data_IF_698481730796
#
_entry.id   IF_698481730796
#
_cell.length_a   1.000
_cell.length_b   1.000
_cell.length_c   1.000
_cell.angle_alpha   90.00
_cell.angle_beta   90.00
_cell.angle_gamma   90.00
#
_symmetry.space_group_name_H-M   'P 1'
#
loop_
_entity.id
_entity.type
_entity.pdbx_description
1 polymer ?
#
# COMPACT_ATOMS: atom_id res chain seq x y z
N UNK A 1 -4.62 28.65 -0.17
CA UNK A 1 -3.47 28.04 -0.18
C UNK A 1 -2.45 27.44 -0.56
N UNK A 2 -1.32 27.60 -0.80
CA UNK A 2 0.02 27.80 -1.93
C UNK A 2 0.44 26.57 -0.94
N UNK A 3 0.42 25.29 -1.05
CA UNK A 3 0.74 24.40 -0.49
C UNK A 3 2.25 24.34 -1.01
N UNK A 4 3.12 24.78 0.04
CA UNK A 4 4.51 24.83 -0.12
C UNK A 4 4.94 23.10 -0.07
N UNK A 5 5.71 22.86 -1.53
CA UNK A 5 6.38 21.76 -1.41
C UNK A 5 7.27 21.62 -0.07
N UNK A 6 6.85 20.54 0.56
CA UNK A 6 7.70 20.16 1.35
C UNK A 6 8.51 19.36 1.03
N UNK A 7 10.14 19.18 0.98
CA UNK A 7 11.04 18.91 0.66
C UNK A 7 10.69 17.13 1.22
N UNK A 8 10.19 16.25 0.61
CA UNK A 8 10.46 14.84 1.34
C UNK A 8 11.05 14.03 0.60
N UNK A 9 11.38 12.32 0.89
CA UNK A 9 11.78 11.56 -0.12
C UNK A 9 10.92 10.87 -0.51
N UNK A 10 10.46 10.48 -1.73
CA UNK A 10 9.75 9.42 -2.48
C UNK A 10 10.22 8.23 -1.55
N UNK A 11 8.81 7.50 -1.47
CA UNK A 11 9.33 5.79 -1.08
C UNK A 11 10.12 5.29 -1.52
N UNK A 12 10.32 5.55 -3.04
CA UNK A 12 11.73 4.73 -4.13
C UNK A 12 13.16 5.53 -3.41
N UNK A 13 13.22 6.70 -3.62
CA UNK A 13 14.40 8.09 -3.27
C UNK A 13 14.64 7.32 -1.77
N UNK A 14 13.71 6.98 -0.52
CA UNK A 14 14.37 6.68 0.74
C UNK A 14 14.67 5.12 0.75
N UNK A 15 13.90 4.27 0.08
CA UNK A 15 14.53 2.80 -0.10
C UNK A 15 15.83 2.54 -0.63
N UNK A 16 15.83 3.64 -1.64
CA UNK A 16 17.48 3.66 -2.37
C UNK A 16 18.48 4.33 -1.42
N UNK A 17 18.19 4.88 -0.46
CA UNK A 17 18.72 5.58 0.23
C UNK A 17 19.01 4.64 1.49
N UNK A 18 18.40 3.54 2.31
CA UNK A 18 18.16 2.52 2.81
C UNK A 18 19.21 1.57 2.86
N UNK A 19 18.91 1.18 1.40
CA UNK A 19 19.18 0.11 0.42
C UNK A 19 20.79 0.06 0.71
N UNK A 20 21.53 1.42 0.87
CA UNK A 20 22.93 1.49 0.73
C UNK A 20 23.75 1.04 -0.64
N UNK A 21 24.86 0.91 -0.77
CA UNK A 21 26.06 0.70 -2.04
C UNK A 21 26.09 -0.70 -2.24
N UNK A 22 24.85 -1.53 -1.56
CA UNK A 22 25.11 -3.05 -1.90
C UNK A 22 23.77 -3.53 -2.40
N UNK A 23 23.55 -2.46 -2.72
CA UNK A 23 21.64 -2.63 -3.40
C UNK A 23 21.71 -1.99 -4.71
N UNK A 24 21.22 -2.41 -5.42
CA UNK A 24 20.49 -2.07 -6.76
C UNK A 24 19.06 -1.73 -6.48
N UNK A 25 18.51 -0.31 -6.32
CA UNK A 25 17.17 -0.18 -6.52
C UNK A 25 16.53 0.17 -7.87
N UNK A 26 15.73 -0.48 -8.23
CA UNK A 26 15.41 0.57 -9.43
C UNK A 26 14.10 0.76 -9.87
N UNK A 27 13.50 1.93 -10.02
CA UNK A 27 11.90 2.38 -10.22
C UNK A 27 11.13 2.50 -11.13
N UNK A 28 10.01 1.81 -11.51
CA UNK A 28 9.27 1.92 -12.40
C UNK A 28 7.89 2.96 -11.81
N UNK A 29 7.48 3.14 -12.89
CA UNK A 29 5.96 3.57 -11.93
C UNK A 29 4.56 3.01 -12.87
N UNK A 30 4.61 3.05 -14.08
CA UNK A 30 3.41 2.54 -14.40
C UNK A 30 3.60 2.03 -15.59
N UNK A 31 4.66 1.57 -16.23
CA UNK A 31 4.79 0.73 -17.28
C UNK A 31 4.70 -0.82 -16.86
N UNK A 32 3.72 -1.56 -16.96
CA UNK A 32 3.39 -3.03 -16.96
C UNK A 32 4.13 -3.75 -17.84
N UNK A 33 4.75 -3.50 -18.77
CA UNK A 33 5.55 -4.40 -19.33
C UNK A 33 7.05 -4.51 -18.67
N UNK A 34 7.38 -3.08 -18.88
CA UNK A 34 8.55 -3.09 -17.97
C UNK A 34 8.82 -3.68 -16.48
N UNK A 35 8.11 -3.43 -15.68
CA UNK A 35 7.66 -3.82 -14.64
C UNK A 35 8.21 -5.66 -14.35
N UNK A 36 7.01 -6.08 -15.61
CA UNK A 36 7.14 -7.91 -15.65
C UNK A 36 9.08 -8.39 -16.05
N UNK A 37 9.10 -7.38 -16.60
CA UNK A 37 10.82 -7.66 -17.44
C UNK A 37 11.89 -7.11 -16.16
N UNK A 38 11.41 -6.07 -15.39
CA UNK A 38 12.16 -6.11 -14.36
C UNK A 38 12.10 -7.03 -13.28
N UNK A 39 10.85 -6.89 -12.36
CA UNK A 39 10.74 -7.94 -11.50
C UNK A 39 11.35 -9.81 -11.76
N UNK A 40 12.03 -9.94 -12.99
CA UNK A 40 12.35 -11.52 -12.90
C UNK A 40 13.45 -11.25 -12.35
N UNK A 41 14.52 -10.22 -12.51
CA UNK A 41 15.82 -9.81 -11.95
C UNK A 41 15.81 -9.33 -10.58
N UNK A 42 14.54 -9.17 -10.05
CA UNK A 42 15.23 -8.83 -8.39
C UNK A 42 15.12 -9.38 -7.77
N UNK A 43 15.31 -9.58 -6.81
CA UNK A 43 15.69 -10.36 -5.45
C UNK A 43 14.66 -10.21 -4.43
N UNK A 44 13.38 -8.67 -4.72
CA UNK A 44 12.40 -8.73 -3.54
C UNK A 44 11.61 -7.76 -4.42
N UNK A 45 10.31 -7.57 -4.39
CA UNK A 45 9.43 -6.29 -5.09
C UNK A 45 9.01 -5.70 -4.60
N UNK A 46 8.99 -4.39 -4.42
CA UNK A 46 7.80 -3.37 -3.44
C UNK A 46 7.28 -3.03 -4.10
N UNK A 47 6.17 -3.18 -4.13
CA UNK A 47 4.51 -1.76 -5.23
C UNK A 47 3.76 -1.09 -4.39
N UNK A 48 4.05 0.43 -4.52
CA UNK A 48 3.00 1.15 -3.60
C UNK A 48 1.92 1.53 -4.55
N UNK A 49 0.88 1.11 -3.79
CA UNK A 49 -0.58 1.25 -4.25
C UNK A 49 -1.68 2.46 -3.05
N UNK A 50 -2.30 3.06 -3.97
CA UNK A 50 -3.09 3.77 -3.21
C UNK A 50 -3.55 4.88 -4.25
N UNK A 51 -4.03 6.00 -3.56
CA UNK A 51 -4.60 7.13 -4.15
C UNK A 51 -3.65 8.62 -3.46
N UNK A 52 -3.98 9.86 -4.61
CA UNK A 52 -3.47 11.01 -4.12
C UNK A 52 -4.43 11.31 -3.43
N UNK A 53 -4.18 12.26 -2.10
CA UNK A 53 -4.87 12.70 -0.98
C UNK A 53 -5.79 13.61 -1.79
N UNK A 54 -6.26 14.10 -3.05
CA UNK A 54 -7.20 15.22 -3.32
C UNK A 54 -8.22 14.35 -4.01
N UNK A 55 -7.94 13.23 -4.15
CA UNK A 55 -9.15 11.86 -4.88
C UNK A 55 -10.13 11.50 -4.28
N UNK A 56 -10.18 11.67 -3.13
CA UNK A 56 -10.93 11.10 -1.90
C UNK A 56 -12.16 11.87 -2.03
N UNK A 57 -12.43 13.24 -1.82
CA UNK A 57 -13.73 14.47 -1.66
C UNK A 57 -14.36 14.07 -3.25
N UNK A 58 -15.62 14.46 -2.93
CA UNK A 58 -16.08 14.62 -4.25
C UNK A 58 -15.87 16.27 -4.87
N UNK A 59 -15.72 16.40 -6.33
CA UNK A 59 -16.27 15.37 -7.52
C UNK A 59 -15.50 14.08 -7.88
N UNK A 60 -14.34 14.07 -7.54
CA UNK A 60 -13.58 13.26 -7.54
C UNK A 60 -14.03 11.71 -6.93
N UNK A 61 -14.53 11.51 -5.99
CA UNK A 61 -14.59 10.44 -4.74
C UNK A 61 -15.51 9.22 -6.14
N UNK A 62 -14.71 8.20 -5.70
CA UNK A 62 -15.07 6.70 -6.44
C UNK A 62 -16.16 6.45 -5.60
N UNK A 63 -16.70 5.06 -6.66
CA UNK A 63 -18.21 4.29 -5.85
C UNK A 63 -17.95 3.08 -5.40
N UNK A 64 -16.15 2.91 -5.50
CA UNK A 64 -15.55 1.56 -5.26
C UNK A 64 -14.29 1.88 -4.00
N UNK A 65 -14.48 0.99 -3.43
CA UNK A 65 -12.97 0.82 -2.40
C UNK A 65 -12.24 -0.13 -2.99
N UNK A 66 -11.94 -0.49 -4.37
CA UNK A 66 -11.19 -1.10 -4.97
C UNK A 66 -10.14 -0.32 -4.89
N UNK A 67 -8.53 -1.19 -5.59
CA UNK A 67 -7.71 -0.46 -6.14
C UNK A 67 -7.62 -0.26 -7.43
N UNK A 68 -7.48 1.19 -7.76
CA UNK A 68 -7.91 1.51 -9.03
C UNK A 68 -7.05 1.79 -10.20
N UNK A 69 -7.05 2.22 -11.23
CA UNK A 69 -6.38 2.45 -12.55
C UNK A 69 -5.84 1.20 -12.22
N UNK A 70 -4.66 1.02 -13.38
CA UNK A 70 -3.81 0.15 -13.94
C UNK A 70 -2.77 -0.77 -12.64
N UNK A 71 -3.42 -0.28 -11.24
CA UNK A 71 -2.25 -0.56 -9.85
C UNK A 71 -2.26 -2.49 -10.53
N UNK A 72 -3.80 -2.59 -9.95
CA UNK A 72 -4.38 -4.28 -10.52
C UNK A 72 -2.98 -4.75 -11.20
N UNK A 73 -3.33 -4.50 -12.10
CA UNK A 73 -2.33 -5.27 -12.99
C UNK A 73 -1.09 -4.95 -13.05
N UNK A 74 -0.11 -4.25 -12.14
CA UNK A 74 0.85 -3.83 -11.78
C UNK A 74 1.61 -4.87 -10.56
N UNK A 75 0.60 -4.65 -9.94
CA UNK A 75 0.39 -5.90 -8.58
C UNK A 75 0.91 -7.53 -9.50
N UNK A 76 0.06 -7.69 -10.59
CA UNK A 76 -0.07 -9.12 -11.33
C UNK A 76 1.43 -9.23 -12.21
N UNK A 77 1.34 -8.06 -12.63
CA UNK A 77 2.89 -8.34 -13.32
C UNK A 77 4.21 -9.02 -12.84
N UNK A 78 4.30 -8.34 -11.41
CA UNK A 78 4.72 -8.19 -10.18
C UNK A 78 5.15 -9.61 -9.54
N UNK A 79 4.11 -10.11 -9.26
CA UNK A 79 3.53 -11.59 -8.70
C UNK A 79 3.73 -12.41 -9.67
N UNK A 80 3.88 -12.62 -11.08
CA UNK A 80 3.99 -13.55 -11.87
C UNK A 80 5.47 -13.76 -12.18
N UNK A 81 6.11 -13.18 -11.33
CA UNK A 81 7.57 -12.92 -11.46
C UNK A 81 8.18 -13.92 -10.66
N UNK A 82 7.51 -14.68 -9.76
CA UNK A 82 7.64 -15.54 -8.73
C UNK A 82 8.50 -14.73 -7.35
N UNK A 83 8.86 -13.98 -7.27
CA UNK A 83 9.72 -13.64 -6.08
C UNK A 83 8.51 -12.60 -5.05
N UNK A 84 9.84 -12.46 -3.83
CA UNK A 84 9.46 -11.89 -2.76
C UNK A 84 8.45 -10.33 -2.92
N UNK A 85 7.24 -10.05 -2.91
CA UNK A 85 6.52 -9.37 -3.09
C UNK A 85 6.39 -8.05 -1.84
N UNK A 86 6.08 -7.03 -1.39
CA UNK A 86 5.75 -6.31 -0.40
C UNK A 86 4.67 -5.59 -0.89
N UNK A 87 3.61 -5.00 -0.48
CA UNK A 87 2.10 -4.17 -0.90
C UNK A 87 2.54 -3.19 0.13
N UNK A 88 3.29 -1.61 -0.25
CA UNK A 88 2.86 -0.78 0.50
C UNK A 88 1.70 0.57 -0.08
N UNK A 89 0.43 0.51 0.89
CA UNK A 89 -0.85 1.16 0.35
C UNK A 89 -0.44 2.80 1.56
N UNK A 90 -0.92 3.37 0.58
CA UNK A 90 -1.15 5.00 0.80
C UNK A 90 -2.71 5.74 0.47
N UNK A 91 -3.39 5.94 1.21
CA UNK A 91 -4.28 6.63 0.79
C UNK A 91 -5.28 6.62 2.23
N UNK A 92 -6.68 7.66 2.42
CA UNK A 92 -7.67 7.45 3.24
C UNK A 92 -8.63 6.61 3.19
N UNK A 93 -8.43 5.57 2.79
CA UNK A 93 -9.77 4.77 2.34
C UNK A 93 -9.24 3.16 2.81
N UNK A 94 -9.97 2.84 3.19
CA UNK A 94 -10.12 1.13 3.59
C UNK A 94 -9.81 0.32 2.29
N UNK A 95 -8.92 -0.08 1.32
CA UNK A 95 -9.19 -0.51 0.39
C UNK A 95 -9.59 -1.70 0.59
N UNK A 96 -10.14 -2.56 -0.62
CA UNK A 96 -10.36 -4.04 -0.37
C UNK A 96 -8.49 -4.70 -1.40
N UNK A 97 -8.38 -5.37 -0.22
CA UNK A 97 -6.65 -5.67 0.01
C UNK A 97 -6.55 -7.37 -0.45
N UNK A 98 -7.98 -7.95 -0.30
CA UNK A 98 -7.97 -9.31 -0.38
C UNK A 98 -6.95 -9.91 -1.13
N UNK A 99 -6.96 -8.95 -2.59
CA UNK A 99 -5.82 -10.06 -3.47
C UNK A 99 -4.30 -9.93 -2.71
N UNK A 100 -3.95 -8.86 -2.56
CA UNK A 100 -2.64 -8.42 -1.78
C UNK A 100 -2.62 -9.71 -0.60
N UNK A 101 -3.52 -9.61 -0.01
CA UNK A 101 -3.46 -10.46 1.46
C UNK A 101 -2.90 -12.13 0.90
N UNK A 102 -3.71 -12.32 -0.24
CA UNK A 102 -3.39 -13.83 -0.66
C UNK A 102 -2.42 -13.61 -1.70
N UNK A 103 -1.54 -12.69 -2.07
CA UNK A 103 -0.59 -13.03 -3.09
C UNK A 103 0.60 -12.24 -2.81
N UNK A 104 0.73 -11.52 -1.60
CA UNK A 104 2.03 -10.69 -1.29
C UNK A 104 2.64 -11.15 0.02
N UNK A 105 4.40 -10.89 -0.11
CA UNK A 105 4.60 -11.28 1.28
C UNK A 105 4.16 -10.41 2.82
N UNK A 106 3.82 -9.59 2.66
CA UNK A 106 3.48 -8.32 3.60
C UNK A 106 2.57 -7.25 2.75
N UNK A 107 1.92 -6.73 3.78
CA UNK A 107 1.26 -5.30 3.62
C UNK A 107 1.36 -4.66 4.37
N UNK A 108 2.00 -3.34 4.12
CA UNK A 108 1.91 -2.08 4.76
C UNK A 108 0.89 -0.97 4.59
N UNK A 109 0.16 -0.90 5.52
CA UNK A 109 -0.75 0.07 5.71
C UNK A 109 -0.36 1.46 5.76
N UNK A 110 0.04 2.38 5.32
CA UNK A 110 0.93 3.56 5.94
C UNK A 110 -0.08 4.69 5.88
N UNK A 111 -1.17 4.96 4.88
CA UNK A 111 -2.50 5.84 5.14
C UNK A 111 -1.77 7.30 4.52
N UNK A 112 -2.05 8.36 5.05
CA UNK A 112 -1.79 9.80 4.34
C UNK A 112 -0.21 10.22 5.17
N UNK A 113 1.11 9.63 5.30
CA UNK A 113 2.14 9.73 5.95
C UNK A 113 2.99 10.95 6.03
N UNK A 114 2.27 12.16 4.90
CA UNK A 114 2.62 13.11 5.39
C UNK A 114 4.61 13.15 5.04
N UNK A 115 5.37 14.53 4.64
CA UNK A 115 6.47 14.69 4.09
C UNK A 115 7.03 13.68 4.62
N UNK A 116 7.44 13.27 5.86
CA UNK A 116 8.33 12.31 6.13
C UNK A 116 7.78 10.91 5.63
N UNK A 117 6.96 10.49 5.34
CA UNK A 117 6.43 9.30 4.96
C UNK A 117 7.55 8.44 4.09
N UNK A 118 7.97 8.85 2.90
CA UNK A 118 9.15 7.75 2.30
C UNK A 118 10.01 7.37 3.71
N UNK A 119 10.69 8.21 4.30
CA UNK A 119 11.40 7.60 5.05
C UNK A 119 10.94 6.85 6.54
N UNK A 120 9.91 6.98 6.79
CA UNK A 120 9.58 6.10 8.13
C UNK A 120 9.00 4.89 7.48
N UNK A 121 8.22 4.68 5.86
CA UNK A 121 7.93 3.79 5.04
C UNK A 121 9.47 2.82 4.93
N UNK A 122 10.20 3.55 4.71
CA UNK A 122 11.72 2.48 4.08
C UNK A 122 12.54 2.35 5.32
N UNK A 123 12.62 3.18 6.67
CA UNK A 123 12.84 2.20 8.03
C UNK A 123 11.90 1.34 8.73
N UNK A 124 10.31 1.52 8.39
CA UNK A 124 9.97 -0.11 8.81
C UNK A 124 10.45 -0.94 7.71
N UNK A 125 10.15 -0.93 6.05
CA UNK A 125 10.55 -1.92 5.93
C UNK A 125 11.70 -2.73 5.78
N UNK A 126 12.91 -1.80 6.41
CA UNK A 126 14.30 -2.16 7.09
C UNK A 126 14.22 -2.58 8.41
N UNK A 127 13.54 -2.90 8.83
CA UNK A 127 13.25 -3.08 10.35
C UNK A 127 13.97 -2.17 11.31
N UNK A 128 13.82 -0.97 10.71
CA UNK A 128 14.68 0.34 11.38
C UNK A 128 13.52 0.63 12.72
N UNK A 129 12.24 0.47 12.17
CA UNK A 129 11.10 0.51 13.21
C UNK A 129 10.12 -0.71 12.79
N UNK A 130 9.73 -0.94 14.41
CA UNK A 130 8.91 -2.03 14.34
C UNK A 130 7.14 -0.96 14.52
N UNK A 131 6.25 -1.83 13.31
CA UNK A 131 5.27 -1.31 13.23
C UNK A 131 4.29 -1.47 14.39
N UNK A 132 3.86 -0.57 15.11
CA UNK A 132 2.99 -0.92 16.35
C UNK A 132 1.35 -0.37 16.16
N UNK A 133 0.75 0.30 14.29
CA UNK A 133 -0.17 0.97 14.90
C UNK A 133 -1.22 -0.49 14.34
N UNK A 134 -2.65 0.19 14.98
CA UNK A 134 -3.71 -0.90 14.45
C UNK A 134 -4.50 -0.47 13.66
N UNK A 135 -5.54 -1.03 13.07
CA UNK A 135 -6.24 -0.32 12.23
C UNK A 135 -7.66 0.24 12.89
N UNK A 136 -7.94 1.92 12.75
CA UNK A 136 -8.91 2.37 12.92
C UNK A 136 -10.17 2.37 12.70
N UNK A 137 -10.63 1.11 11.54
CA UNK A 137 -11.52 0.49 11.27
C UNK A 137 -11.13 -0.54 10.85
N UNK A 138 -12.33 -1.52 10.02
CA UNK A 138 -12.53 -2.60 9.48
C UNK A 138 -12.20 -2.58 7.86
N UNK A 139 -11.36 -3.34 7.34
CA UNK A 139 -10.96 -3.34 6.30
C UNK A 139 -11.67 -4.38 5.45
N UNK A 140 -12.47 -4.04 4.53
CA UNK A 140 -13.60 -4.84 3.44
C UNK A 140 -12.94 -5.90 2.82
N UNK A 141 -13.66 -7.08 2.88
CA UNK A 141 -12.80 -8.29 1.84
C UNK A 141 -13.37 -7.96 0.24
N UNK A 142 -14.62 -7.31 0.29
CA UNK A 142 -15.07 -7.21 -0.90
C UNK A 142 -16.25 -5.90 -0.92
N UNK A 143 -17.00 -5.49 -2.71
CA UNK A 143 -17.71 -4.56 -1.77
C UNK A 143 -18.86 -5.41 -1.53
N UNK A 144 -19.48 -6.50 -2.15
CA UNK A 144 -20.48 -6.44 -1.59
C UNK A 144 -20.81 -6.32 0.26
N UNK A 145 -19.51 -7.12 0.90
CA UNK A 145 -19.66 -6.51 2.40
C UNK A 145 -19.37 -4.90 2.67
N UNK A 146 -19.29 -3.99 1.90
CA UNK A 146 -19.43 -2.52 2.33
C UNK A 146 -21.04 -2.28 1.67
N UNK A 147 -21.55 -2.73 0.47
CA UNK A 147 -22.88 -2.50 0.64
C UNK A 147 -23.82 -3.06 0.95
N UNK A 148 -23.57 -4.19 1.64
CA UNK A 148 -24.84 -4.74 3.04
C UNK A 148 -24.26 -4.24 4.26
N UNK A 149 -23.24 -3.33 4.44
CA UNK A 149 -23.68 -3.03 5.89
C UNK A 149 -24.54 -2.17 6.65
N UNK A 150 -24.74 -2.31 7.50
CA UNK A 150 -26.32 -2.13 8.48
C UNK A 150 -26.12 -0.54 9.04
N UNK A 151 -24.48 -0.36 9.21
CA UNK A 151 -24.73 0.91 9.76
C UNK A 151 -23.05 2.18 9.12
N UNK A 152 -23.51 3.17 9.95
CA UNK A 152 -22.06 3.45 9.62
C UNK A 152 -21.18 3.88 10.61
N UNK A 153 -21.12 2.95 11.32
CA UNK A 153 -19.65 2.49 12.28
C UNK A 153 -18.69 1.59 12.04
N UNK A 154 -17.52 2.04 12.36
CA UNK A 154 -16.19 1.65 11.57
C UNK A 154 -16.11 -0.11 12.06
N UNK A 155 -17.21 -0.66 12.51
CA UNK A 155 -16.89 -2.23 13.13
C UNK A 155 -17.98 -2.88 12.78
N UNK A 156 -18.82 -3.05 11.69
CA UNK A 156 -20.40 -3.31 11.50
C UNK A 156 -20.17 -4.45 10.20
N UNK A 157 -19.21 -4.26 9.80
CA UNK A 157 -18.83 -5.15 8.52
C UNK A 157 -19.27 -6.66 8.99
N UNK A 158 -19.76 -7.39 8.13
CA UNK A 158 -19.86 -8.79 8.42
C UNK A 158 -18.25 -9.50 7.31
N UNK A 159 -18.14 -10.08 8.60
CA UNK A 159 -16.79 -10.92 7.88
C UNK A 159 -15.70 -10.13 6.88
N UNK A 160 -14.80 -8.96 7.92
CA UNK A 160 -14.01 -8.16 7.28
C UNK A 160 -12.84 -8.96 6.78
N UNK A 161 -12.02 -8.41 5.45
CA UNK A 161 -10.85 -8.86 5.87
C UNK A 161 -9.78 -8.84 6.87
N UNK A 162 -9.75 -7.06 7.32
CA UNK A 162 -8.87 -6.80 8.51
C UNK A 162 -9.93 -6.26 9.55
N UNK A 163 -9.99 -7.09 11.29
CA UNK A 163 -10.94 -6.25 11.62
C UNK A 163 -10.36 -5.05 12.42
N UNK A 164 -11.47 -4.32 13.15
CA UNK A 164 -10.64 -3.10 14.02
C UNK A 164 -9.50 -3.58 14.86
N UNK A 165 -8.66 -2.36 14.97
CA UNK A 165 -7.77 -3.18 16.15
C UNK A 165 -6.68 -4.07 15.30
N UNK A 166 -6.73 -4.85 14.03
CA UNK A 166 -6.09 -5.30 13.73
C UNK A 166 -4.68 -4.26 13.34
N UNK A 167 -3.46 -5.73 13.52
CA UNK A 167 -2.20 -5.30 13.07
C UNK A 167 -0.93 -6.25 13.76
N UNK A 168 0.03 -5.85 12.87
CA UNK A 168 0.89 -7.32 13.17
C UNK A 168 2.46 -6.54 13.60
N UNK A 169 3.32 -6.88 14.28
CA UNK A 169 4.50 -6.24 14.50
C UNK A 169 5.53 -7.34 14.28
N UNK A 170 6.87 -6.93 13.76
CA UNK A 170 7.52 -7.72 13.46
C UNK A 170 8.23 -8.67 14.81
N UNK A 171 8.16 -9.96 14.58
CA UNK A 171 8.17 -11.42 15.40
C UNK A 171 7.09 -11.87 16.02
N UNK A 172 5.83 -11.41 15.17
CA UNK A 172 4.45 -12.15 15.68
C UNK A 172 4.23 -13.26 14.52
#
# INVERSE_FOLDING_TARGET
YKRQAQEGLTIADAVAAYAGENATVIYESDNVERIAELAKDADIIIVSVGEPSYQHDPPWGYDTLEITGSQQEILEAAKASGKPMVTVVTGGRPYILTWCDENTNAILEAYYPGSQGGIAIAETLFGLNNPTGKTPLQFPRDMDSVRNQEGDVSFDLENPLYDYGWGLSYGE
#
